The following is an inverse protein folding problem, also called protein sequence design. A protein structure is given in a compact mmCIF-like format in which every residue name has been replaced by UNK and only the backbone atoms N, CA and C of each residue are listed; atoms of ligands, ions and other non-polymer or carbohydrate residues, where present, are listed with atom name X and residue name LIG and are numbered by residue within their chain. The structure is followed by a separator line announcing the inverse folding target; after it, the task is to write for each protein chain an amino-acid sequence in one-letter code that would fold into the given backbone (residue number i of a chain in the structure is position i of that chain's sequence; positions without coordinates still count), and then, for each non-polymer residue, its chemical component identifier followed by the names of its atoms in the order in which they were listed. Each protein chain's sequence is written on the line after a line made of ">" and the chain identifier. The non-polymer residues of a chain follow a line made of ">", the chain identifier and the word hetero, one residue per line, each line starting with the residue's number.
data_IF_831304875419
#
_entry.id   IF_831304875419
#
_cell.length_a   1.000
_cell.length_b   1.000
_cell.length_c   1.000
_cell.angle_alpha   90.00
_cell.angle_beta   90.00
_cell.angle_gamma   90.00
#
_symmetry.space_group_name_H-M   'P 1'
#
loop_
_entity.id
_entity.type
_entity.pdbx_description
1 polymer ?
#
# COMPACT_ATOMS: atom_id res chain seq x y z
N UNK A 1 -12.26 -2.92 28.72
CA UNK A 1 -13.29 -3.59 27.86
C UNK A 1 -12.27 -5.02 27.37
N UNK A 2 -12.90 -6.16 28.02
CA UNK A 2 -12.73 -7.51 27.93
C UNK A 2 -12.76 -7.54 26.58
N UNK A 3 -13.02 -6.73 25.24
CA UNK A 3 -14.29 -6.94 24.36
C UNK A 3 -13.59 -6.64 23.34
N UNK A 4 -12.57 -5.61 23.95
CA UNK A 4 -11.49 -4.35 23.26
C UNK A 4 -10.47 -5.14 22.54
N UNK A 5 -10.32 -5.79 20.98
CA UNK A 5 -9.22 -6.08 20.53
C UNK A 5 -7.98 -5.63 20.65
N UNK A 6 -7.12 -6.35 20.61
CA UNK A 6 -5.67 -5.81 21.25
C UNK A 6 -5.32 -5.18 20.27
N UNK A 7 -4.97 -3.72 20.57
CA UNK A 7 -4.83 -2.44 19.46
C UNK A 7 -2.95 -3.06 19.61
N UNK A 8 -2.82 -2.78 17.99
CA UNK A 8 -1.50 -2.93 17.34
C UNK A 8 -0.69 -2.35 16.45
N UNK A 9 0.71 -1.87 16.71
CA UNK A 9 0.84 -1.12 16.07
C UNK A 9 2.32 -1.83 15.02
N UNK A 10 2.52 -1.02 13.84
CA UNK A 10 3.67 -1.62 13.16
C UNK A 10 4.76 -0.69 13.86
N UNK A 11 5.83 -1.96 13.38
CA UNK A 11 7.58 -1.40 14.00
C UNK A 11 8.78 -2.28 13.41
N UNK A 12 9.49 -1.86 13.49
CA UNK A 12 10.85 -3.05 13.68
C UNK A 12 11.52 -3.43 14.71
N UNK A 13 11.91 -4.51 15.23
CA UNK A 13 12.76 -5.33 16.31
C UNK A 13 14.30 -4.62 16.42
N UNK A 14 14.92 -4.68 17.35
CA UNK A 14 16.57 -4.51 16.95
C UNK A 14 17.26 -5.30 15.68
N UNK A 15 17.09 -6.95 15.94
CA UNK A 15 17.49 -7.28 15.45
C UNK A 15 17.23 -7.36 13.75
N UNK A 16 15.95 -6.43 13.31
CA UNK A 16 15.48 -6.32 11.97
C UNK A 16 16.50 -4.58 11.91
N UNK A 17 16.56 -4.05 12.46
CA UNK A 17 17.15 -2.91 12.18
C UNK A 17 18.77 -3.16 12.22
N UNK A 18 19.40 -4.14 13.11
CA UNK A 18 20.82 -4.55 12.86
C UNK A 18 21.24 -5.55 11.60
N UNK A 19 20.16 -6.35 11.35
CA UNK A 19 20.33 -7.02 9.96
C UNK A 19 20.16 -5.47 8.46
N UNK A 20 18.94 -4.70 8.70
CA UNK A 20 18.98 -3.92 7.27
C UNK A 20 20.19 -3.32 7.55
N UNK A 21 20.84 -2.66 8.55
CA UNK A 21 21.88 -1.55 8.81
C UNK A 21 23.11 -2.55 7.59
N UNK A 22 23.49 -3.81 7.96
CA UNK A 22 24.57 -4.28 7.56
C UNK A 22 24.52 -4.41 6.40
N UNK A 23 23.42 -5.31 5.86
CA UNK A 23 22.92 -5.52 4.79
C UNK A 23 23.01 -4.52 3.52
N UNK A 24 22.63 -3.59 3.93
CA UNK A 24 21.93 -1.50 3.22
C UNK A 24 23.50 -1.29 2.98
N UNK A 25 24.63 -1.70 3.86
CA UNK A 25 26.08 -0.76 4.00
C UNK A 25 27.05 -1.39 2.82
N UNK A 26 26.59 -2.61 2.09
CA UNK A 26 27.54 -3.23 0.88
C UNK A 26 26.75 -2.94 -0.48
N UNK A 27 25.76 -2.11 -0.11
CA UNK A 27 24.81 -1.82 -1.40
C UNK A 27 25.09 -0.66 -2.63
N UNK A 28 25.26 -0.65 -3.46
CA UNK A 28 25.40 0.66 -4.49
C UNK A 28 24.13 1.53 -4.21
N UNK A 29 24.04 2.47 -3.83
CA UNK A 29 23.40 3.77 -4.00
C UNK A 29 22.19 3.89 -4.87
N UNK A 30 22.71 3.90 -6.12
CA UNK A 30 21.98 3.81 -7.28
C UNK A 30 21.05 2.45 -7.92
N UNK A 31 21.11 1.41 -7.24
CA UNK A 31 20.11 0.32 -7.15
C UNK A 31 18.77 0.60 -6.60
N UNK A 32 17.75 0.08 -7.38
CA UNK A 32 16.49 0.08 -6.89
C UNK A 32 16.34 -0.48 -5.31
N UNK A 33 15.96 -0.01 -4.62
CA UNK A 33 15.71 -1.01 -3.36
C UNK A 33 13.86 -1.04 -2.99
N UNK A 34 13.37 -2.31 -2.86
CA UNK A 34 12.07 -2.17 -3.03
C UNK A 34 12.15 -3.27 -1.35
N UNK A 35 11.13 -2.74 -0.66
CA UNK A 35 10.75 -2.71 0.72
C UNK A 35 9.72 -3.47 0.79
N UNK A 36 9.11 -4.95 1.09
CA UNK A 36 7.92 -5.49 1.45
C UNK A 36 7.22 -5.39 2.71
N UNK A 37 6.75 -5.13 2.82
CA UNK A 37 6.13 -4.99 4.46
C UNK A 37 4.65 -5.07 4.85
N UNK A 38 3.89 -5.46 6.11
CA UNK A 38 2.66 -5.81 5.84
C UNK A 38 1.89 -4.34 6.50
N UNK A 39 2.39 -3.89 7.59
CA UNK A 39 1.89 -2.69 8.15
C UNK A 39 2.23 -1.65 7.35
N UNK A 40 1.87 -0.36 6.52
CA UNK A 40 1.89 0.78 6.28
C UNK A 40 2.66 1.70 6.85
N UNK A 41 3.64 2.72 6.62
CA UNK A 41 4.25 3.81 6.84
C UNK A 41 3.54 4.91 7.58
N UNK A 42 2.65 5.12 6.41
CA UNK A 42 1.76 6.09 6.32
C UNK A 42 0.72 6.07 7.55
N UNK A 43 -0.19 6.74 8.19
CA UNK A 43 -0.99 7.05 9.07
C UNK A 43 -2.34 7.31 8.36
N UNK A 44 -2.83 6.48 8.79
CA UNK A 44 -4.26 5.69 8.13
C UNK A 44 -5.53 6.74 8.89
N UNK A 45 -5.13 7.33 9.42
CA UNK A 45 -5.91 8.73 10.00
C UNK A 45 -5.14 9.51 10.85
N UNK A 46 -5.20 10.60 10.64
CA UNK A 46 -4.36 11.95 11.41
C UNK A 46 -4.45 11.79 13.26
N UNK A 47 -3.12 11.74 13.59
CA UNK A 47 -3.38 11.35 15.32
C UNK A 47 -3.24 10.02 15.55
N UNK A 48 -3.17 9.19 14.53
CA UNK A 48 -3.41 7.55 14.76
C UNK A 48 -2.24 7.00 14.17
N UNK A 49 -0.90 6.95 15.00
CA UNK A 49 0.14 5.99 14.35
C UNK A 49 -0.09 4.97 14.42
N UNK A 50 0.03 4.22 13.01
CA UNK A 50 -0.34 3.51 12.40
C UNK A 50 0.98 2.67 12.75
N UNK A 51 2.23 2.97 12.15
CA UNK A 51 3.50 2.49 12.33
C UNK A 51 4.21 3.20 13.03
N UNK A 52 4.79 2.64 14.32
CA UNK A 52 5.83 3.36 15.37
C UNK A 52 6.18 4.45 14.42
N UNK A 53 6.69 6.02 14.86
CA UNK A 53 6.97 7.09 14.02
C UNK A 53 8.91 7.09 13.94
N UNK A 54 8.62 6.46 15.15
CA UNK A 54 10.37 6.65 16.06
C UNK A 54 10.92 5.22 15.03
N UNK A 55 10.55 4.12 14.92
CA UNK A 55 11.23 3.39 13.52
C UNK A 55 11.07 3.99 12.30
N UNK A 56 9.89 4.40 11.68
CA UNK A 56 9.61 5.06 11.00
C UNK A 56 10.78 5.55 10.49
N UNK A 57 11.43 6.58 11.46
CA UNK A 57 12.35 7.86 11.26
C UNK A 57 13.87 7.08 11.20
N UNK A 58 13.79 6.21 11.93
CA UNK A 58 15.14 5.07 11.62
C UNK A 58 15.41 4.70 10.80
N UNK A 59 14.05 3.87 9.65
CA UNK A 59 14.16 3.11 8.40
C UNK A 59 14.31 4.50 7.43
N UNK A 60 14.23 5.28 7.68
CA UNK A 60 14.28 6.40 6.70
C UNK A 60 15.27 6.78 6.65
N UNK A 61 16.16 7.09 7.75
CA UNK A 61 17.48 7.14 7.93
C UNK A 61 18.53 6.40 7.11
N UNK A 62 18.18 4.65 7.55
CA UNK A 62 19.34 3.90 7.00
C UNK A 62 18.86 3.93 5.25
N UNK A 63 17.68 4.15 4.54
CA UNK A 63 17.09 4.80 3.54
C UNK A 63 17.80 5.57 2.41
N UNK A 64 17.98 7.30 3.18
CA UNK A 64 17.84 8.09 2.47
C UNK A 64 18.40 8.46 1.65
N UNK A 65 19.98 7.53 1.18
CA UNK A 65 21.00 7.81 0.81
C UNK A 65 20.96 7.25 -0.53
N UNK A 66 19.96 6.41 -0.30
CA UNK A 66 19.46 5.46 -1.84
C UNK A 66 18.66 6.57 -2.57
N UNK A 67 18.83 6.18 -4.26
CA UNK A 67 18.35 7.20 -5.19
C UNK A 67 16.98 6.83 -5.43
N UNK A 68 16.89 5.20 -5.50
CA UNK A 68 15.24 4.80 -5.69
C UNK A 68 14.92 3.84 -4.79
N UNK A 69 13.87 4.54 -4.37
CA UNK A 69 13.54 3.34 -3.11
C UNK A 69 12.00 3.05 -3.07
N UNK A 70 11.65 1.78 -3.05
CA UNK A 70 9.91 1.39 -3.34
C UNK A 70 9.19 0.81 -2.25
N UNK A 71 8.39 1.64 -1.22
CA UNK A 71 7.77 0.48 -0.55
C UNK A 71 6.54 -0.36 -0.71
N UNK A 72 6.50 -1.53 -0.47
CA UNK A 72 5.17 -1.97 -0.69
C UNK A 72 4.47 -2.89 0.87
N UNK A 73 3.30 -2.14 1.12
CA UNK A 73 2.76 -1.81 2.54
C UNK A 73 1.44 -3.15 1.75
N UNK A 74 0.73 -3.21 2.44
CA UNK A 74 -0.73 -3.77 2.58
C UNK A 74 -1.23 -3.49 3.71
N UNK A 75 -2.52 -4.15 3.99
CA UNK A 75 -3.07 -4.24 5.56
C UNK A 75 -4.09 -2.82 5.67
N UNK A 76 -4.49 -2.12 4.72
CA UNK A 76 -5.57 -1.26 5.05
C UNK A 76 -6.53 -1.75 4.23
N UNK A 77 -6.47 -2.69 3.66
CA UNK A 77 -7.23 -3.04 2.40
C UNK A 77 -7.76 -1.95 1.81
N UNK A 78 -6.92 -0.94 1.20
CA UNK A 78 -7.41 -0.09 0.19
C UNK A 78 -5.80 -0.23 -0.62
N UNK A 79 -6.00 0.44 -2.10
CA UNK A 79 -4.74 1.25 -3.06
C UNK A 79 -4.62 2.18 -2.72
N UNK A 80 -3.41 2.88 -2.44
CA UNK A 80 -3.00 3.94 -2.19
C UNK A 80 -1.56 4.33 -2.92
N UNK A 81 -1.28 5.08 -3.45
CA UNK A 81 0.20 5.89 -3.59
C UNK A 81 0.28 7.08 -2.69
N UNK A 82 1.38 6.95 -1.96
CA UNK A 82 1.63 7.72 -0.69
C UNK A 82 3.52 8.16 -0.94
N UNK A 83 3.40 9.27 -1.12
CA UNK A 83 4.71 10.13 -1.22
C UNK A 83 4.90 10.71 -0.26
N UNK A 84 5.92 10.12 0.62
CA UNK A 84 6.73 10.48 1.83
C UNK A 84 7.91 11.61 1.42
N UNK A 85 7.74 12.70 2.40
CA UNK A 85 8.59 14.00 2.20
C UNK A 85 9.11 14.59 3.54
N UNK A 86 9.37 15.40 3.45
CA UNK A 86 9.85 16.22 4.76
C UNK A 86 9.22 16.47 5.94
N UNK A 87 7.89 16.60 5.56
CA UNK A 87 6.67 16.41 6.47
C UNK A 87 6.89 15.35 7.72
N UNK A 88 7.05 14.51 6.85
CA UNK A 88 6.82 13.18 7.13
C UNK A 88 8.14 12.39 8.04
N UNK A 89 9.63 13.57 7.98
CA UNK A 89 10.64 12.96 7.94
C UNK A 89 11.78 12.50 7.12
N UNK A 90 11.20 12.38 5.88
CA UNK A 90 11.82 11.78 5.06
C UNK A 90 12.99 13.08 4.49
N UNK A 91 14.41 12.45 4.53
CA UNK A 91 15.53 13.19 3.88
C UNK A 91 15.96 12.71 2.92
N UNK A 92 15.69 12.03 1.95
CA UNK A 92 16.35 11.45 0.61
C UNK A 92 15.57 12.76 -0.31
N UNK A 93 16.74 12.50 -1.80
CA UNK A 93 16.72 13.69 -3.08
C UNK A 93 15.25 13.46 -3.60
N UNK A 94 14.44 12.77 -3.30
CA UNK A 94 13.44 12.45 -3.83
C UNK A 94 12.15 12.00 -2.94
N UNK A 95 11.06 12.53 -2.86
CA UNK A 95 10.37 11.54 -2.00
C UNK A 95 10.02 10.10 -2.39
N UNK A 96 10.08 9.59 -0.95
CA UNK A 96 9.83 8.02 -1.20
C UNK A 96 8.60 7.65 -0.97
N UNK A 97 8.49 6.71 -2.25
CA UNK A 97 7.09 6.90 -2.87
C UNK A 97 6.75 4.75 -2.03
N UNK A 98 5.48 4.86 -1.21
CA UNK A 98 4.92 3.88 -0.69
C UNK A 98 3.88 3.33 -1.92
N UNK A 99 3.67 2.07 -1.88
CA UNK A 99 2.51 1.71 -2.87
C UNK A 99 2.04 0.97 -1.63
N UNK A 100 0.57 1.13 -0.87
CA UNK A 100 -0.07 0.28 -0.30
C UNK A 100 -1.12 -0.30 -1.10
N UNK A 101 -0.57 -1.86 -1.54
CA UNK A 101 -1.44 -2.42 -2.59
C UNK A 101 -2.89 -3.27 -2.45
N UNK A 102 -3.67 -3.03 -2.62
CA UNK A 102 -5.07 -3.50 -2.43
C UNK A 102 -5.25 -4.87 -1.76
N UNK A 103 -5.82 -5.64 -1.13
CA UNK A 103 -6.32 -6.99 -0.72
C UNK A 103 -6.93 -7.98 -1.63
N UNK A 104 -6.49 -9.38 -1.92
CA UNK A 104 -7.04 -9.95 -2.58
C UNK A 104 -8.47 -10.62 -1.86
N UNK A 105 -8.41 -10.42 -0.62
CA UNK A 105 -9.63 -10.65 0.09
C UNK A 105 -10.61 -9.46 -0.22
N UNK A 106 -10.31 -8.35 -0.14
CA UNK A 106 -11.20 -7.13 -0.54
C UNK A 106 -11.62 -6.90 0.62
N UNK A 107 -12.99 -6.97 1.42
CA UNK A 107 -13.43 -7.00 2.48
C UNK A 107 -14.20 -7.72 3.09
N UNK A 108 -12.84 -8.42 3.15
CA UNK A 108 -13.19 -10.01 3.66
C UNK A 108 -13.84 -11.12 2.89
N UNK A 109 -14.21 -11.25 1.36
CA UNK A 109 -15.21 -12.23 0.87
C UNK A 109 -16.62 -11.71 1.37
N UNK A 110 -16.97 -10.30 1.91
CA UNK A 110 -18.41 -10.23 2.57
C UNK A 110 -19.37 -9.85 1.42
N UNK A 111 -19.26 -9.98 0.16
CA UNK A 111 -19.96 -9.76 -0.83
C UNK A 111 -20.83 -10.62 -1.27
N UNK A 112 -21.57 -10.53 -1.81
CA UNK A 112 -22.86 -11.00 -2.91
C UNK A 112 -21.85 -12.11 -3.84
N UNK A 113 -22.05 -13.37 -3.78
CA UNK A 113 -21.27 -14.40 -4.40
C UNK A 113 -22.31 -14.46 -5.80
N UNK A 114 -21.15 -15.12 -7.10
CA UNK A 114 -20.83 -14.54 -8.30
C UNK A 114 -21.55 -15.60 -9.04
N UNK A 115 -21.65 -16.43 -10.03
CA UNK A 115 -22.40 -17.58 -10.53
C UNK A 115 -21.44 -18.35 -10.10
N UNK A 116 -20.42 -17.82 -10.13
CA UNK A 116 -18.85 -19.41 -9.67
C UNK A 116 -19.12 -19.49 -8.44
N UNK A 117 -20.04 -18.62 -6.96
CA UNK A 117 -19.69 -19.04 -6.03
C UNK A 117 -18.74 -17.94 -5.15
N UNK A 118 -17.92 -17.28 -5.92
CA UNK A 118 -16.97 -16.41 -5.21
C UNK A 118 -17.44 -15.32 -5.06
N UNK A 119 -17.49 -14.93 -3.55
CA UNK A 119 -18.26 -13.56 -2.87
C UNK A 119 -17.35 -12.23 -3.59
N UNK A 120 -18.23 -11.21 -3.70
CA UNK A 120 -17.67 -9.99 -4.47
C UNK A 120 -16.86 -9.63 -3.05
N UNK A 121 -15.67 -9.35 -3.32
CA UNK A 121 -14.23 -8.30 -2.13
C UNK A 121 -14.10 -7.41 -2.46
N UNK A 122 -14.95 -6.28 -2.91
CA UNK A 122 -14.31 -5.13 -3.31
C UNK A 122 -14.05 -4.65 -2.20
N UNK A 123 -13.10 -3.66 -2.39
CA UNK A 123 -12.53 -3.03 -1.24
C UNK A 123 -13.15 -1.39 -1.10
N UNK A 124 -13.30 -1.27 0.19
CA UNK A 124 -14.05 -0.07 0.78
C UNK A 124 -13.46 1.47 -0.18
N UNK A 125 -12.17 1.77 -0.63
CA UNK A 125 -11.79 2.56 -1.95
C UNK A 125 -12.94 2.32 -3.21
N UNK A 126 -13.47 0.92 -3.29
CA UNK A 126 -14.34 0.81 -4.66
C UNK A 126 -13.11 0.31 -5.67
N UNK A 127 -11.79 -0.26 -5.12
CA UNK A 127 -11.13 -1.60 -5.89
C UNK A 127 -11.59 -2.82 -5.46
N UNK A 128 -11.64 -3.42 -6.91
CA UNK A 128 -11.90 -5.29 -6.95
C UNK A 128 -10.38 -5.70 -6.60
N UNK A 129 -11.32 -7.24 -6.51
CA UNK A 129 -10.12 -7.48 -5.67
C UNK A 129 -8.89 -7.81 -7.24
N UNK A 130 -7.75 -8.27 -7.08
CA UNK A 130 -6.38 -7.86 -7.69
C UNK A 130 -5.28 -8.35 -7.10
N UNK A 131 -4.30 -7.58 -8.40
CA UNK A 131 -3.17 -8.20 -7.83
C UNK A 131 -2.68 -6.48 -8.80
N UNK A 132 -1.05 -6.17 -8.22
CA UNK A 132 -0.44 -5.52 -8.50
C UNK A 132 0.55 -6.21 -9.33
N UNK A 133 1.21 -5.67 -10.99
CA UNK A 133 2.71 -5.43 -11.03
C UNK A 133 3.31 -5.05 -11.31
N UNK A 134 4.64 -4.89 -10.56
CA UNK A 134 5.89 -4.34 -10.59
C UNK A 134 6.51 -4.53 -11.88
N UNK A 135 6.71 -3.17 -12.65
CA UNK A 135 8.23 -3.76 -14.05
C UNK A 135 8.68 -2.84 -13.35
N UNK A 136 10.03 -3.50 -13.58
CA UNK A 136 11.61 -2.83 -12.88
C UNK A 136 12.39 -3.09 -14.31
N UNK A 137 13.27 -1.24 -14.77
CA UNK A 137 13.80 -1.59 -15.70
C UNK A 137 15.21 -1.88 -14.93
N UNK A 138 16.20 -1.75 -16.29
CA UNK A 138 17.65 -1.33 -15.80
C UNK A 138 17.95 -0.86 -15.08
N UNK A 139 17.79 0.54 -15.40
CA UNK A 139 18.17 2.04 -15.06
C UNK A 139 17.76 2.33 -13.49
N UNK A 140 16.56 1.30 -12.92
CA UNK A 140 16.18 1.17 -11.84
C UNK A 140 14.53 1.74 -11.54
N UNK A 141 14.31 2.43 -12.71
CA UNK A 141 13.10 2.72 -12.96
C UNK A 141 12.11 1.88 -12.75
N UNK A 142 10.72 1.78 -12.41
CA UNK A 142 9.82 0.98 -12.28
C UNK A 142 8.41 1.58 -12.83
N UNK A 143 7.27 0.59 -12.85
CA UNK A 143 6.25 0.87 -13.40
C UNK A 143 5.00 0.24 -12.39
N UNK A 144 4.38 0.03 -11.50
CA UNK A 144 3.05 -0.61 -11.24
C UNK A 144 1.94 -0.38 -12.23
N UNK A 145 1.26 -1.52 -12.33
CA UNK A 145 -0.27 -1.81 -12.41
C UNK A 145 -0.97 -2.83 -11.90
N UNK A 146 -2.12 -2.04 -11.55
CA UNK A 146 -3.38 -2.94 -10.85
C UNK A 146 -3.90 -3.84 -12.56
N UNK A 147 -4.45 -5.26 -11.73
CA UNK A 147 -5.26 -5.77 -12.20
C UNK A 147 -6.03 -6.64 -11.54
N UNK A 148 -7.38 -6.51 -12.25
CA UNK A 148 -8.79 -7.05 -11.13
C UNK A 148 -8.44 -8.54 -12.02
N UNK A 149 -8.64 -9.14 -10.77
CA UNK A 149 -8.53 -10.69 -11.07
C UNK A 149 -10.04 -11.43 -12.06
N UNK A 150 -9.38 -11.78 -12.53
CA UNK A 150 -10.67 -12.86 -13.54
C UNK A 150 -10.98 -11.81 -14.78
N UNK A 151 -10.28 -10.80 -15.18
CA UNK A 151 -11.05 -9.75 -15.97
C UNK A 151 -9.67 -9.40 -17.09
N UNK A 152 -9.99 -8.89 -17.81
CA UNK A 152 -9.13 -8.31 -18.94
C UNK A 152 -8.34 -6.91 -18.61
N UNK A 153 -7.03 -6.64 -19.03
CA UNK A 153 -5.87 -5.41 -18.82
C UNK A 153 -6.23 -4.17 -19.02
N UNK A 154 -7.21 -4.53 -19.56
CA UNK A 154 -7.81 -3.03 -19.97
C UNK A 154 -9.17 -2.37 -19.18
N UNK A 155 -9.59 -3.70 -18.57
CA UNK A 155 -10.90 -2.90 -17.38
C UNK A 155 -9.96 -2.18 -16.12
N UNK A 156 -9.66 -0.89 -16.33
CA UNK A 156 -8.88 -0.04 -15.10
C UNK A 156 -10.25 0.58 -14.47
N UNK A 157 -11.46 0.37 -14.71
CA UNK A 157 -12.79 1.85 -14.45
C UNK A 157 -13.79 0.84 -14.31
N UNK A 158 -14.71 0.89 -12.98
CA UNK A 158 -16.20 0.51 -13.55
C UNK A 158 -16.98 1.63 -13.06
N UNK A 159 -18.01 2.25 -13.66
CA UNK A 159 -18.92 2.92 -14.10
C UNK A 159 -20.23 2.18 -13.42
N UNK A 160 -20.71 2.82 -12.12
CA UNK A 160 -22.31 2.67 -11.36
C UNK A 160 -22.81 3.61 -11.61
N UNK A 161 -23.89 3.86 -12.52
CA UNK A 161 -24.91 4.65 -12.51
C UNK A 161 -26.23 4.08 -12.71
N UNK A 162 -27.19 4.81 -12.26
CA UNK A 162 -28.17 4.68 -12.22
C UNK A 162 -29.15 4.64 -14.10
N UNK A 163 -29.50 3.83 -14.18
CA UNK A 163 -29.93 3.31 -15.75
C UNK A 163 -30.61 4.63 -16.29
N UNK A 164 -31.89 5.30 -15.54
CA UNK A 164 -32.92 5.89 -16.06
C UNK A 164 -33.09 6.95 -14.40
N UNK A 165 -33.05 8.02 -15.33
CA UNK A 165 -33.20 9.25 -14.38
C UNK A 165 -35.08 8.62 -13.88
N UNK A 166 -35.21 8.57 -12.61
CA UNK A 166 -36.82 8.40 -11.93
C UNK A 166 -37.53 10.19 -12.04
N UNK A 167 -37.89 10.44 -12.97
CA UNK A 167 -38.43 11.73 -13.06
C UNK A 167 -39.74 12.05 -11.73
N UNK A 168 -38.89 13.01 -11.07
CA UNK A 168 -39.58 13.55 -9.92
C UNK A 168 -38.55 12.93 -8.47
N UNK A 169 -37.54 12.73 -8.90
CA UNK A 169 -36.44 12.36 -7.54
C UNK A 169 -35.48 13.67 -7.01
N UNK A 170 -35.86 14.34 -7.50
CA UNK A 170 -35.70 15.47 -7.14
C UNK A 170 -36.40 16.90 -6.70
N UNK A 171 -36.07 17.49 -5.25
CA UNK A 171 -37.39 18.63 -4.84
C UNK A 171 -36.64 20.10 -5.73
#
# INVERSE_FOLDING_TARGET
>A
DPKARPKYIGGLREDQFAFLASYLKGLHKDRLLVLGMHIPLFDAAPGRETFRHADRQRLFDLLKDFRNVLVLSGHSHTQQHVYHGKADGWNGDKPLHEYNVGANCGAFWSGVKDAAGVPDSTMSDGTPKGYALLDVAGNGSYRLQYRVAGKPASEQIGLHAPKVLRQGAYP
#
